data_IF_383185990790
#
_entry.id   IF_383185990790
#
_cell.length_a   1.000
_cell.length_b   1.000
_cell.length_c   1.000
_cell.angle_alpha   90.00
_cell.angle_beta   90.00
_cell.angle_gamma   90.00
#
_symmetry.space_group_name_H-M   'P 1'
#
loop_
_entity.id
_entity.type
_entity.pdbx_description
1 polymer ?
#
# COMPACT_ATOMS: atom_id res chain seq x y z
N UNK A 1 12.62 -6.39 -20.29
CA UNK A 1 12.69 -5.47 -19.36
C UNK A 1 11.17 -4.51 -19.13
N UNK A 2 10.84 -4.43 -18.13
CA UNK A 2 9.40 -3.59 -18.14
C UNK A 2 10.20 -2.47 -18.20
N UNK A 3 9.43 -1.51 -18.52
CA UNK A 3 9.31 0.37 -18.26
C UNK A 3 9.11 0.75 -17.99
N UNK A 4 8.65 0.23 -16.07
CA UNK A 4 9.01 0.60 -14.95
C UNK A 4 10.41 0.34 -14.50
N UNK A 5 11.11 -0.60 -14.90
CA UNK A 5 12.66 -0.42 -14.18
C UNK A 5 13.46 0.28 -15.27
N UNK A 6 13.70 0.97 -16.13
CA UNK A 6 14.08 1.98 -16.46
C UNK A 6 13.77 4.04 -16.31
N UNK A 7 12.52 3.80 -15.57
CA UNK A 7 12.85 5.04 -14.59
C UNK A 7 13.75 5.19 -12.99
N UNK A 8 13.99 6.73 -13.09
CA UNK A 8 15.14 7.07 -11.99
C UNK A 8 14.40 6.33 -11.03
N UNK A 9 15.12 6.86 -9.38
CA UNK A 9 14.76 6.44 -8.21
C UNK A 9 13.26 7.62 -7.97
N UNK A 10 13.29 8.84 -8.64
CA UNK A 10 12.31 9.59 -8.01
C UNK A 10 11.36 9.70 -8.88
N UNK A 11 11.22 9.12 -10.12
CA UNK A 11 10.46 8.52 -10.98
C UNK A 11 9.59 7.73 -10.76
N UNK A 12 10.38 6.73 -10.11
CA UNK A 12 9.52 5.40 -9.18
C UNK A 12 8.76 5.62 -7.87
N UNK A 13 9.54 6.71 -7.02
CA UNK A 13 8.43 6.96 -6.04
C UNK A 13 7.24 7.47 -6.31
N UNK A 14 7.47 8.35 -7.13
CA UNK A 14 6.39 9.71 -7.77
C UNK A 14 5.44 8.41 -8.31
N UNK A 15 6.01 7.73 -9.43
CA UNK A 15 4.74 6.40 -9.80
C UNK A 15 4.47 5.35 -8.54
N UNK A 16 5.22 4.83 -7.33
CA UNK A 16 4.08 4.47 -6.33
C UNK A 16 3.06 5.37 -5.74
N UNK A 17 4.01 6.36 -5.78
CA UNK A 17 2.38 7.76 -4.73
C UNK A 17 1.65 7.81 -5.64
N UNK A 18 1.38 7.75 -7.05
CA UNK A 18 0.17 8.22 -7.78
C UNK A 18 -0.57 6.97 -8.58
N UNK A 19 0.05 6.55 -9.30
CA UNK A 19 0.12 5.45 -9.53
C UNK A 19 -0.52 4.02 -9.17
N UNK A 20 0.37 3.60 -8.24
CA UNK A 20 0.08 2.43 -7.59
C UNK A 20 -1.38 2.09 -7.16
N UNK A 21 -1.68 3.31 -6.15
CA UNK A 21 -3.15 3.66 -5.30
C UNK A 21 -4.41 3.32 -6.60
N UNK A 22 -4.45 4.01 -7.90
CA UNK A 22 -5.16 3.81 -8.39
C UNK A 22 -5.39 2.47 -9.47
N UNK A 23 -4.13 2.08 -9.59
CA UNK A 23 -4.27 0.56 -9.92
C UNK A 23 -4.38 -0.99 -9.34
N UNK A 24 -4.42 -0.17 -7.56
CA UNK A 24 -4.31 -0.56 -6.94
C UNK A 24 -6.16 -1.16 -6.61
N UNK A 25 -6.56 -0.13 -6.47
CA UNK A 25 -7.82 -0.01 -6.39
C UNK A 25 -8.98 -0.77 -7.65
N UNK A 26 -8.33 -0.62 -8.53
CA UNK A 26 -8.80 -1.79 -9.73
C UNK A 26 -8.52 -3.64 -9.21
N UNK A 27 -7.43 -3.50 -9.00
CA UNK A 27 -6.81 -4.83 -8.99
C UNK A 27 -7.45 -5.49 -7.43
N UNK A 28 -7.62 -4.72 -6.53
CA UNK A 28 -8.28 -5.54 -5.21
C UNK A 28 -9.59 -5.71 -5.50
N UNK A 29 -10.76 -5.21 -6.47
CA UNK A 29 -11.36 -6.03 -6.58
C UNK A 29 -11.65 -7.14 -7.66
N UNK A 30 -10.52 -7.82 -7.55
CA UNK A 30 -10.12 -9.31 -8.02
C UNK A 30 -9.97 -10.19 -6.75
N UNK A 31 -11.16 -11.11 -6.76
CA UNK A 31 -11.06 -11.95 -4.97
C UNK A 31 -9.80 -12.88 -6.03
N UNK A 32 -8.99 -13.13 -6.73
CA UNK A 32 -8.14 -14.20 -6.52
C UNK A 32 -6.58 -13.38 -6.61
N UNK A 33 -6.72 -11.93 -6.69
CA UNK A 33 -5.24 -10.89 -6.73
C UNK A 33 -5.28 -10.54 -4.85
N UNK A 34 -6.39 -10.73 -4.17
CA UNK A 34 -5.93 -10.42 -2.57
C UNK A 34 -4.99 -10.90 -2.25
N UNK A 35 -5.04 -12.31 -2.08
CA UNK A 35 -4.52 -13.58 -1.52
C UNK A 35 -2.59 -13.09 -1.88
N UNK A 36 -2.43 -12.39 -3.22
CA UNK A 36 -1.16 -12.85 -3.98
C UNK A 36 -0.37 -11.69 -3.90
N UNK A 37 -1.25 -10.35 -3.73
CA UNK A 37 -0.57 -9.23 -3.28
C UNK A 37 -0.23 -9.05 -1.77
N UNK A 38 -1.07 -9.76 -0.76
CA UNK A 38 -0.31 -9.88 0.53
C UNK A 38 0.57 -10.05 0.75
N UNK A 39 1.40 -10.93 0.39
CA UNK A 39 3.10 -11.92 0.08
C UNK A 39 3.88 -10.48 0.17
N UNK A 40 3.77 -9.74 -1.35
CA UNK A 40 4.36 -8.92 -1.45
C UNK A 40 4.27 -7.70 -1.01
N UNK A 41 3.41 -7.14 -0.06
CA UNK A 41 3.48 -5.76 0.83
C UNK A 41 3.77 -6.34 2.10
N UNK A 42 3.87 -7.70 2.38
CA UNK A 42 4.42 -7.94 3.51
C UNK A 42 6.27 -8.16 3.36
N UNK A 43 6.48 -8.52 2.49
CA UNK A 43 8.09 -8.25 2.11
C UNK A 43 8.76 -7.01 1.73
N UNK A 44 7.62 -6.33 1.40
CA UNK A 44 8.38 -4.59 1.25
C UNK A 44 8.32 -4.21 2.71
N UNK A 45 7.66 -4.39 3.57
CA UNK A 45 7.33 -4.08 4.72
C UNK A 45 8.50 -4.52 5.88
N UNK A 46 8.78 -5.82 5.41
CA UNK A 46 10.29 -6.49 6.11
C UNK A 46 11.48 -5.72 5.58
N UNK A 47 11.65 -5.39 4.52
CA UNK A 47 13.03 -4.77 3.88
C UNK A 47 12.73 -3.74 4.00
N UNK A 48 11.70 -2.69 4.37
CA UNK A 48 12.23 -1.40 5.12
C UNK A 48 12.14 -1.39 6.21
N UNK A 49 12.77 -2.07 7.05
CA UNK A 49 13.14 -2.54 8.56
C UNK A 49 12.37 -1.34 9.55
N UNK A 50 10.92 -1.89 9.00
CA UNK A 50 9.48 -1.07 10.10
C UNK A 50 8.90 -2.24 10.75
N UNK A 51 8.55 -2.07 11.75
CA UNK A 51 7.91 -3.21 12.74
C UNK A 51 6.30 -3.46 12.57
N UNK A 52 5.84 -4.27 11.87
CA UNK A 52 4.70 -4.81 11.42
C UNK A 52 3.73 -3.95 12.66
N UNK A 53 4.14 -4.63 13.97
CA UNK A 53 3.31 -3.99 15.01
C UNK A 53 3.45 -3.03 15.60
N UNK A 54 4.21 -1.99 15.17
CA UNK A 54 4.18 -0.29 14.90
C UNK A 54 3.32 0.19 13.79
N UNK A 55 3.06 -0.93 12.37
CA UNK A 55 2.50 -0.27 11.59
C UNK A 55 1.16 -1.08 12.05
N UNK A 56 0.73 -2.16 12.41
CA UNK A 56 -0.84 -2.03 13.01
C UNK A 56 -0.98 -0.50 13.83
N UNK A 57 -0.14 -0.34 14.95
CA UNK A 57 -0.74 0.34 15.38
C UNK A 57 -0.32 1.69 14.92
N UNK A 58 -0.05 2.15 13.80
CA UNK A 58 -0.03 2.96 13.52
C UNK A 58 -1.82 3.34 12.69
N UNK A 59 -1.95 1.84 11.69
CA UNK A 59 -3.13 2.08 11.08
C UNK A 59 -4.18 1.87 12.39
N UNK A 60 -4.07 1.07 13.46
CA UNK A 60 -5.28 1.91 14.65
C UNK A 60 -5.25 3.15 15.27
N UNK A 61 -4.24 4.19 15.25
CA UNK A 61 -4.50 5.22 15.52
C UNK A 61 -4.88 6.22 14.36
N UNK A 62 -4.62 5.97 13.10
CA UNK A 62 -5.16 6.44 11.95
C UNK A 62 -6.71 6.16 11.84
N UNK A 63 -7.19 4.90 12.46
CA UNK A 63 -8.09 4.54 11.93
C UNK A 63 -8.73 5.32 13.27
N UNK A 64 -8.89 5.63 14.48
CA UNK A 64 -9.08 5.65 15.53
C UNK A 64 -9.02 7.54 15.40
N UNK A 65 -8.64 7.93 14.22
CA UNK A 65 -8.90 9.57 14.30
C UNK A 65 -9.60 10.04 12.63
N UNK A 66 -10.10 8.59 12.35
CA UNK A 66 -10.74 9.01 11.17
C UNK A 66 -12.08 9.69 11.80
N UNK A 67 -12.66 10.54 11.01
CA UNK A 67 -13.88 11.77 11.51
C UNK A 67 -15.11 10.47 11.26
N UNK A 68 -15.54 10.01 12.09
CA UNK A 68 -16.61 8.81 12.47
C UNK A 68 -17.79 9.63 11.67
N UNK A 69 -18.07 9.59 10.02
CA UNK A 69 -19.26 9.62 9.82
C UNK A 69 -20.49 8.54 10.64
N UNK A 70 -20.51 9.27 11.49
CA UNK A 70 -21.69 8.64 12.12
C UNK A 70 -22.44 9.60 13.16
N UNK A 71 -23.22 9.89 12.15
CA UNK A 71 -24.75 10.99 12.14
C UNK A 71 -25.74 10.32 12.79
N UNK A 72 -26.60 10.95 14.05
CA UNK A 72 -27.79 10.43 14.61
C UNK A 72 -27.47 9.52 16.06
#
# INVERSE_FOLDING_TARGET
MSAVSTLSADEKKEFILRALPELGTEAIKDPGFLPRLLPVILGLIRESDIDLGQLLQLANMLGATAPGNGQD
#
